data_IF_734258567612
#
_entry.id   IF_734258567612
#
_cell.length_a   1.000
_cell.length_b   1.000
_cell.length_c   1.000
_cell.angle_alpha   90.00
_cell.angle_beta   90.00
_cell.angle_gamma   90.00
#
_symmetry.space_group_name_H-M   'P 1'
#
loop_
_entity.id
_entity.type
_entity.pdbx_description
1 polymer ?
#
# COMPACT_ATOMS: atom_id res chain seq x y z
N UNK A 1 25.47 -12.72 -33.24
CA UNK A 1 25.91 -12.18 -32.08
C UNK A 1 24.70 -11.23 -31.99
N UNK A 2 24.22 -11.74 -30.91
CA UNK A 2 23.22 -10.88 -29.89
C UNK A 2 23.83 -9.13 -29.26
N UNK A 3 23.48 -8.38 -29.62
CA UNK A 3 24.02 -7.11 -29.18
C UNK A 3 22.63 -7.15 -27.80
N UNK A 4 23.04 -7.27 -26.82
CA UNK A 4 22.09 -7.12 -25.41
C UNK A 4 22.13 -5.59 -25.06
N UNK A 5 21.42 -5.18 -25.07
CA UNK A 5 21.07 -3.36 -24.81
C UNK A 5 20.87 -3.65 -23.44
N UNK A 6 21.85 -2.98 -22.60
CA UNK A 6 21.78 -2.89 -21.26
C UNK A 6 20.42 -1.85 -20.89
N UNK A 7 19.53 -2.01 -20.61
CA UNK A 7 18.18 -0.93 -20.17
C UNK A 7 18.91 -0.18 -18.99
N UNK A 8 19.42 1.33 -19.33
CA UNK A 8 19.48 2.18 -18.37
C UNK A 8 18.48 2.83 -17.40
N UNK A 9 17.43 1.92 -17.08
CA UNK A 9 16.23 1.89 -16.61
C UNK A 9 16.13 2.26 -15.64
N UNK A 10 15.93 3.03 -14.76
CA UNK A 10 16.04 3.92 -13.11
C UNK A 10 14.43 3.79 -12.53
N UNK A 11 15.26 2.39 -11.98
CA UNK A 11 13.60 1.51 -11.55
C UNK A 11 13.41 1.37 -10.38
N UNK A 12 12.56 2.06 -9.26
CA UNK A 12 12.46 1.87 -7.82
C UNK A 12 11.14 0.93 -7.21
N UNK A 13 11.36 0.83 -6.23
CA UNK A 13 10.32 0.41 -5.68
C UNK A 13 9.57 1.14 -4.25
N UNK A 14 8.10 1.78 -3.78
CA UNK A 14 8.05 1.69 -2.47
C UNK A 14 6.98 0.86 -2.31
N UNK A 15 6.73 1.20 -0.70
CA UNK A 15 5.80 0.47 -0.18
C UNK A 15 5.62 1.20 1.25
N UNK A 16 4.52 1.47 1.33
CA UNK A 16 3.70 1.77 2.80
C UNK A 16 2.76 1.40 2.77
N UNK A 17 2.14 1.21 4.25
CA UNK A 17 1.06 0.23 5.00
C UNK A 17 0.53 1.32 5.85
N UNK A 18 -0.79 2.27 5.04
CA UNK A 18 -1.85 2.93 5.56
C UNK A 18 -2.83 2.12 6.92
N UNK A 19 -2.57 2.46 8.15
CA UNK A 19 -2.72 1.76 9.61
C UNK A 19 -4.35 2.57 9.96
N UNK A 20 -5.47 1.46 10.23
CA UNK A 20 -6.77 2.15 10.40
C UNK A 20 -6.92 3.03 9.14
N UNK A 21 -7.40 2.96 8.31
CA UNK A 21 -7.60 3.56 7.09
C UNK A 21 -9.46 3.99 7.24
N UNK A 22 -10.18 3.55 8.00
CA UNK A 22 -11.20 3.63 8.46
C UNK A 22 -11.62 4.78 9.35
N UNK A 23 -10.89 4.97 10.20
CA UNK A 23 -10.63 5.98 11.27
C UNK A 23 -9.88 7.14 10.74
N UNK A 24 -8.83 7.48 9.48
CA UNK A 24 -8.39 8.36 9.08
C UNK A 24 -9.17 10.02 8.84
N UNK A 25 -9.01 10.84 9.32
CA UNK A 25 -9.78 12.11 9.10
C UNK A 25 -9.64 11.78 7.46
N UNK A 26 -11.28 12.23 7.11
CA UNK A 26 -11.75 12.36 5.78
C UNK A 26 -11.61 13.41 4.87
N UNK A 27 -11.34 13.43 3.56
CA UNK A 27 -11.47 14.84 2.72
C UNK A 27 -9.76 14.88 2.60
N UNK A 28 -9.05 14.35 3.00
CA UNK A 28 -7.42 14.84 3.60
C UNK A 28 -6.41 13.88 3.08
N UNK A 29 -5.65 14.46 3.10
CA UNK A 29 -4.17 14.09 2.14
C UNK A 29 -3.33 13.40 3.37
N UNK A 30 -3.35 12.00 3.41
CA UNK A 30 -1.79 11.45 4.99
C UNK A 30 -1.12 11.06 3.68
N UNK A 31 0.32 11.17 4.34
CA UNK A 31 1.11 10.99 3.78
C UNK A 31 2.34 9.93 4.09
N UNK A 32 2.55 8.87 3.15
CA UNK A 32 4.03 7.72 3.99
C UNK A 32 4.94 8.97 4.12
N UNK A 33 6.18 8.75 4.83
CA UNK A 33 7.74 9.42 4.84
C UNK A 33 7.73 9.39 3.42
N UNK A 34 8.81 10.59 3.09
CA UNK A 34 9.71 10.72 2.10
C UNK A 34 10.91 10.18 2.15
N UNK A 35 10.62 9.13 0.56
CA UNK A 35 11.80 7.92 0.10
C UNK A 35 12.57 9.09 -0.51
N UNK A 36 14.03 8.55 -1.11
CA UNK A 36 14.35 9.46 -1.98
C UNK A 36 15.24 8.63 -3.06
N UNK A 37 14.45 8.66 -4.14
CA UNK A 37 15.41 8.45 -4.89
C UNK A 37 15.56 8.84 -6.32
N UNK A 38 16.72 8.63 -7.19
CA UNK A 38 17.33 9.32 -8.26
C UNK A 38 17.48 10.25 -7.45
N UNK A 39 17.53 11.16 -6.39
CA UNK A 39 17.87 12.53 -5.94
C UNK A 39 16.47 13.24 -5.72
N UNK A 40 15.47 12.70 -6.07
CA UNK A 40 13.89 13.37 -5.80
C UNK A 40 12.91 12.72 -4.30
N UNK A 41 12.78 13.62 -4.16
CA UNK A 41 11.22 13.08 -2.70
C UNK A 41 10.45 12.76 -3.22
N UNK A 42 9.83 11.74 -2.89
CA UNK A 42 9.19 10.77 -3.42
C UNK A 42 8.11 10.10 -2.21
N UNK A 43 6.28 10.39 -2.23
CA UNK A 43 5.84 10.25 -1.20
C UNK A 43 4.28 9.22 -1.81
N UNK A 44 4.24 8.64 -0.82
CA UNK A 44 2.74 7.46 -1.43
C UNK A 44 1.77 8.30 -0.11
N UNK A 45 0.40 9.37 -0.78
CA UNK A 45 -0.79 9.51 -0.43
C UNK A 45 -1.82 8.82 -0.82
N UNK A 46 -2.48 8.71 0.47
CA UNK A 46 -3.81 8.54 0.56
C UNK A 46 -4.79 9.68 0.88
N UNK A 47 -6.32 9.77 0.38
CA UNK A 47 -7.50 10.84 0.62
C UNK A 47 -8.29 9.33 0.73
N UNK A 48 -8.92 9.29 2.05
CA UNK A 48 -10.24 8.96 2.49
C UNK A 48 -11.57 9.51 2.33
N UNK A 49 -12.06 9.09 1.63
CA UNK A 49 -13.56 9.93 1.34
C UNK A 49 -14.49 9.06 2.36
N UNK A 50 -15.79 9.24 2.00
CA UNK A 50 -17.00 8.80 2.78
C UNK A 50 -17.44 6.89 1.76
N UNK A 51 -16.91 7.29 0.87
CA UNK A 51 -17.41 5.92 0.16
C UNK A 51 -16.24 5.38 -1.11
N UNK A 52 -15.28 6.41 -0.83
CA UNK A 52 -13.56 5.89 -1.94
C UNK A 52 -12.37 6.67 -1.38
N UNK A 53 -11.75 5.81 -1.97
CA UNK A 53 -10.03 5.79 -1.00
C UNK A 53 -9.41 6.41 -2.46
N UNK A 54 -8.50 6.68 -2.46
CA UNK A 54 -7.18 7.27 -3.94
C UNK A 54 -6.20 7.22 -3.25
N UNK A 55 -5.74 6.73 -4.20
CA UNK A 55 -3.71 6.40 -3.94
C UNK A 55 -3.39 7.48 -4.97
N UNK A 56 -1.88 7.92 -4.56
CA UNK A 56 -1.48 8.86 -5.12
C UNK A 56 0.30 8.90 -5.33
N UNK A 57 0.59 8.88 -5.99
CA UNK A 57 2.34 8.97 -6.04
C UNK A 57 2.85 10.46 -6.31
N UNK A 58 3.79 11.23 -4.99
CA UNK A 58 3.90 12.07 -4.82
C UNK A 58 5.09 12.68 -4.91
N UNK A 59 5.41 13.25 -6.10
CA UNK A 59 6.87 13.78 -6.33
C UNK A 59 7.13 15.21 -5.51
N UNK A 60 7.85 15.22 -4.44
CA UNK A 60 7.72 16.35 -3.73
C UNK A 60 9.01 17.30 -3.88
N UNK A 61 9.77 17.54 -5.14
CA UNK A 61 10.50 17.75 -5.45
C UNK A 61 10.51 19.72 -5.29
N UNK A 62 11.61 20.13 -5.13
CA UNK A 62 11.47 21.51 -4.55
C UNK A 62 11.03 22.23 -5.55
N UNK A 63 10.06 23.51 -5.23
CA UNK A 63 10.14 24.43 -6.32
C UNK A 63 10.97 25.96 -6.29
N UNK A 64 11.45 25.90 -7.37
CA UNK A 64 12.10 27.12 -7.32
C UNK A 64 13.95 27.07 -8.37
N UNK A 65 13.77 25.50 -8.69
CA UNK A 65 15.08 25.02 -9.91
C UNK A 65 14.60 24.49 -11.08
N UNK A 66 14.25 25.70 -12.08
CA UNK A 66 14.44 25.56 -13.81
C UNK A 66 12.31 24.74 -13.88
N UNK A 67 12.76 24.91 -14.84
CA UNK A 67 11.07 24.08 -15.58
C UNK A 67 11.55 22.60 -15.99
N UNK A 68 10.87 21.24 -15.29
CA UNK A 68 11.04 20.63 -14.96
C UNK A 68 10.29 19.68 -15.02
N UNK A 69 10.28 18.14 -15.73
CA UNK A 69 9.43 17.22 -15.94
C UNK A 69 10.13 15.94 -15.27
N UNK A 70 9.19 14.80 -15.22
CA UNK A 70 9.40 13.47 -15.12
C UNK A 70 8.60 12.81 -15.57
N UNK A 71 9.05 11.92 -16.67
CA UNK A 71 8.25 10.51 -17.08
C UNK A 71 8.20 9.50 -16.54
N UNK A 72 7.42 9.25 -16.23
CA UNK A 72 7.17 7.84 -15.79
C UNK A 72 6.39 6.66 -16.05
N UNK A 73 6.99 5.23 -15.94
CA UNK A 73 5.69 4.41 -15.59
C UNK A 73 5.21 3.76 -14.48
N UNK A 74 4.45 3.44 -14.30
CA UNK A 74 4.04 3.38 -12.60
C UNK A 74 2.87 2.11 -12.77
N UNK A 75 3.66 1.14 -12.04
CA UNK A 75 2.67 0.25 -12.09
C UNK A 75 2.16 0.12 -10.23
N UNK A 76 1.19 -0.07 -9.93
CA UNK A 76 0.60 -0.12 -8.62
C UNK A 76 -0.40 -1.38 -8.35
N UNK A 77 0.31 -1.70 -7.36
CA UNK A 77 -0.34 -2.84 -6.51
C UNK A 77 -0.54 -2.41 -5.30
N UNK A 78 -2.31 -2.43 -4.95
CA UNK A 78 -2.60 -3.14 -3.57
C UNK A 78 -2.45 -4.60 -3.37
N UNK A 79 -2.08 -4.33 -2.13
CA UNK A 79 -1.83 -6.18 -1.23
C UNK A 79 -3.11 -6.31 -0.46
N UNK A 80 -3.75 -7.02 -0.12
CA UNK A 80 -4.80 -7.71 0.64
C UNK A 80 -4.91 -6.29 1.93
N UNK A 81 -6.18 -6.41 1.62
CA UNK A 81 -7.00 -5.06 2.66
C UNK A 81 -7.48 -6.71 3.87
N UNK A 82 -7.32 -6.82 5.11
CA UNK A 82 -7.73 -7.70 6.18
C UNK A 82 -8.81 -6.75 6.73
N UNK A 83 -10.40 -7.05 5.90
CA UNK A 83 -11.31 -6.58 6.49
C UNK A 83 -11.34 -7.52 8.04
N UNK A 84 -12.33 -6.78 9.13
CA UNK A 84 -12.79 -7.39 9.84
C UNK A 84 -13.84 -8.62 9.48
N UNK A 85 -14.63 -7.69 8.74
CA UNK A 85 -16.19 -8.54 8.43
C UNK A 85 -15.64 -9.84 7.37
N UNK A 86 -14.70 -10.61 6.88
CA UNK A 86 -13.66 -11.00 6.17
C UNK A 86 -13.73 -12.15 7.50
N UNK A 87 -13.19 -11.53 8.27
CA UNK A 87 -12.42 -12.31 9.60
C UNK A 87 -13.64 -13.00 10.48
N UNK A 88 -15.04 -12.50 10.73
CA UNK A 88 -16.23 -12.44 11.42
C UNK A 88 -17.16 -13.58 10.41
N UNK A 89 -16.98 -13.23 8.87
CA UNK A 89 -17.58 -14.24 8.30
C UNK A 89 -17.28 -15.95 7.94
N UNK A 90 -15.82 -15.79 8.57
CA UNK A 90 -15.25 -17.57 8.51
C UNK A 90 -15.45 -17.57 10.15
N UNK A 91 -16.13 -17.13 11.45
CA UNK A 91 -16.24 -17.38 12.55
C UNK A 91 -17.07 -17.71 12.85
N UNK A 92 -17.58 -19.69 13.28
CA UNK A 92 -19.26 -20.16 13.43
C UNK A 92 -19.81 -19.43 14.74
N UNK A 93 -20.60 -19.44 14.62
CA UNK A 93 -21.47 -18.89 15.84
C UNK A 93 -21.57 -19.35 16.95
N UNK A 94 -20.91 -20.77 16.79
CA UNK A 94 -20.58 -21.83 18.08
C UNK A 94 -18.96 -22.48 17.49
N UNK A 95 -18.38 -22.13 18.82
CA UNK A 95 -17.04 -22.50 18.85
C UNK A 95 -16.29 -23.76 18.91
N UNK A 96 -17.49 -24.87 19.39
CA UNK A 96 -17.37 -26.27 18.91
C UNK A 96 -17.61 -26.69 17.63
N UNK A 97 -18.36 -25.72 16.62
CA UNK A 97 -18.58 -26.28 15.36
C UNK A 97 -16.80 -26.47 14.63
N UNK A 98 -15.77 -25.81 14.80
CA UNK A 98 -14.01 -26.01 14.89
C UNK A 98 -13.50 -26.55 15.62
N UNK A 99 -12.63 -27.53 15.11
CA UNK A 99 -11.84 -28.36 16.08
C UNK A 99 -10.71 -27.63 16.96
N UNK A 100 -10.25 -27.51 18.05
CA UNK A 100 -9.15 -26.81 18.44
C UNK A 100 -7.89 -26.92 17.43
N UNK A 101 -7.76 -27.83 16.42
CA UNK A 101 -6.70 -27.84 15.74
C UNK A 101 -6.74 -26.34 14.64
N UNK A 102 -8.00 -26.21 13.88
CA UNK A 102 -9.19 -25.47 12.75
C UNK A 102 -8.46 -24.47 13.33
N UNK A 103 -9.18 -24.38 14.94
CA UNK A 103 -9.15 -22.52 15.74
C UNK A 103 -7.58 -22.17 15.93
N UNK A 104 -6.47 -23.19 15.91
CA UNK A 104 -4.93 -22.83 15.95
C UNK A 104 -4.65 -22.31 14.47
N UNK A 105 -5.07 -23.13 13.66
CA UNK A 105 -4.60 -22.28 12.41
C UNK A 105 -5.16 -21.38 11.66
N UNK A 106 -6.45 -21.18 12.09
CA UNK A 106 -7.32 -19.86 11.79
C UNK A 106 -6.54 -18.57 12.78
N UNK A 107 -6.29 -18.64 13.96
CA UNK A 107 -5.58 -18.01 14.71
C UNK A 107 -4.11 -17.72 14.21
N UNK A 108 -3.39 -18.41 13.53
CA UNK A 108 -2.15 -18.37 13.39
C UNK A 108 -1.96 -17.65 12.19
N UNK A 109 -3.30 -17.86 11.41
CA UNK A 109 -3.75 -17.51 9.66
C UNK A 109 -3.94 -16.43 10.50
N UNK A 110 -4.83 -15.49 10.82
CA UNK A 110 -4.92 -14.21 10.91
C UNK A 110 -3.87 -13.22 11.73
N UNK A 111 -2.94 -14.54 12.67
CA UNK A 111 -1.99 -13.39 13.72
C UNK A 111 -0.59 -13.50 12.62
N UNK A 112 0.00 -14.35 11.50
CA UNK A 112 0.73 -14.25 10.95
C UNK A 112 0.67 -12.98 9.23
N UNK A 113 -0.93 -13.14 9.26
CA UNK A 113 -0.97 -11.97 7.74
C UNK A 113 -1.05 -10.58 8.57
N UNK A 114 -0.66 -10.24 9.44
CA UNK A 114 0.00 -8.30 10.10
C UNK A 114 1.06 -8.56 8.83
#
# INVERSE_FOLDING_TARGET
KSCSTMSNDKVFQMRHVFVDLLNMEKDKYHYSPAEIHFNIPWKLGVIVEENDIWFYLICDKFHGIEEWSIDTNIEKCLSEMKTLAEIVDVVPEDADQFSPTVWKELFLKAYSSK
#
